data_IF_785669818531
#
_entry.id   IF_785669818531
#
_cell.length_a   1.000
_cell.length_b   1.000
_cell.length_c   1.000
_cell.angle_alpha   90.00
_cell.angle_beta   90.00
_cell.angle_gamma   90.00
#
_symmetry.space_group_name_H-M   'P 1'
#
loop_
_entity.id
_entity.type
_entity.pdbx_description
1 polymer ?
#
# COMPACT_ATOMS: atom_id res chain seq x y z
N UNK A 1 49.52 1.28 1.34
CA UNK A 1 50.09 1.79 0.49
C UNK A 1 49.16 1.86 -0.77
N UNK A 2 48.08 2.30 -1.72
CA UNK A 2 47.38 2.20 -2.77
C UNK A 2 46.33 0.98 -2.31
N UNK A 3 44.91 0.81 -2.50
CA UNK A 3 44.46 1.55 -3.33
C UNK A 3 42.91 2.49 -2.53
N UNK A 4 42.91 2.95 -1.93
CA UNK A 4 41.87 4.24 -1.59
C UNK A 4 41.70 5.07 -3.02
N UNK A 5 40.68 4.36 -3.94
CA UNK A 5 39.83 5.04 -4.54
C UNK A 5 38.99 4.32 -5.58
N UNK A 6 37.97 4.05 -5.15
CA UNK A 6 36.62 3.50 -5.93
C UNK A 6 35.60 4.13 -5.12
N UNK A 7 35.51 5.73 -4.53
CA UNK A 7 34.50 6.21 -4.49
C UNK A 7 35.07 7.74 -5.05
N UNK A 8 34.29 7.81 -6.45
CA UNK A 8 33.99 8.95 -7.36
C UNK A 8 33.04 9.12 -8.42
N UNK A 9 31.90 8.08 -9.02
CA UNK A 9 31.80 8.40 -10.24
C UNK A 9 29.85 7.86 -9.79
N UNK A 10 29.53 8.18 -9.64
CA UNK A 10 27.85 8.16 -9.84
C UNK A 10 26.99 9.92 -9.36
N UNK A 11 26.96 10.79 -9.84
CA UNK A 11 27.06 11.93 -10.21
C UNK A 11 26.68 11.76 -11.61
N UNK A 12 25.47 12.44 -11.94
CA UNK A 12 24.39 13.26 -12.89
C UNK A 12 23.96 12.08 -13.84
N UNK A 13 23.01 11.77 -13.68
CA UNK A 13 21.53 11.56 -14.21
C UNK A 13 20.50 11.36 -13.40
N UNK A 14 20.06 12.30 -12.11
CA UNK A 14 18.72 12.20 -11.97
C UNK A 14 17.77 13.28 -13.04
N UNK A 15 17.10 12.23 -13.32
CA UNK A 15 16.06 12.26 -14.27
C UNK A 15 15.09 12.38 -13.43
N UNK A 16 15.19 14.17 -12.57
CA UNK A 16 14.02 14.45 -11.84
C UNK A 16 12.81 14.36 -11.92
N UNK A 17 11.86 13.68 -10.73
CA UNK A 17 10.61 13.71 -10.86
C UNK A 17 9.94 14.83 -11.30
N UNK A 18 8.92 14.87 -11.43
CA UNK A 18 8.65 16.40 -11.24
C UNK A 18 7.70 16.14 -10.73
N UNK A 19 6.84 16.00 -9.57
CA UNK A 19 5.66 16.34 -8.49
C UNK A 19 5.12 17.74 -9.27
N UNK A 20 3.57 17.40 -8.67
CA UNK A 20 2.61 18.31 -10.03
C UNK A 20 2.85 19.54 -9.44
N UNK A 21 3.28 20.77 -10.97
CA UNK A 21 3.71 21.87 -10.58
C UNK A 21 2.82 22.98 -9.70
N UNK A 22 3.18 23.88 -9.51
CA UNK A 22 2.49 24.62 -8.68
C UNK A 22 1.32 25.24 -9.71
N UNK A 23 0.10 24.91 -8.96
CA UNK A 23 -1.33 25.51 -9.56
C UNK A 23 -1.87 26.58 -8.97
N UNK A 24 -2.40 27.99 -8.68
CA UNK A 24 -2.95 28.46 -8.11
C UNK A 24 -4.60 27.68 -7.73
N UNK A 25 -5.04 26.76 -8.02
CA UNK A 25 -6.21 25.96 -7.73
C UNK A 25 -6.21 24.67 -6.62
N UNK A 26 -4.84 24.91 -6.45
CA UNK A 26 -4.72 23.91 -5.63
C UNK A 26 -3.77 24.08 -4.47
N UNK A 27 -3.90 25.06 -4.46
CA UNK A 27 -2.83 25.74 -2.99
C UNK A 27 -3.36 25.27 -1.71
N UNK A 28 -3.07 24.85 -0.95
CA UNK A 28 -3.00 24.09 0.48
C UNK A 28 -3.96 22.87 -0.07
N UNK A 29 -4.10 22.32 -0.85
CA UNK A 29 -4.42 21.10 -0.94
C UNK A 29 -2.98 19.89 -1.50
N UNK A 30 -1.95 20.36 -2.07
CA UNK A 30 -0.90 19.82 -3.00
C UNK A 30 -0.11 19.75 -1.76
N UNK A 31 0.34 18.67 -1.78
CA UNK A 31 1.60 18.55 -0.62
C UNK A 31 2.77 19.12 -0.90
N UNK A 32 3.28 19.12 -2.05
CA UNK A 32 4.23 19.76 -2.27
C UNK A 32 4.38 21.45 -2.75
N UNK A 33 4.16 22.05 -1.36
CA UNK A 33 4.00 23.04 -1.38
C UNK A 33 5.08 24.35 -1.96
N UNK A 34 6.08 23.61 -2.07
CA UNK A 34 7.42 24.27 -2.31
C UNK A 34 7.64 24.12 -3.76
N UNK A 35 7.69 25.13 -4.81
CA UNK A 35 7.81 25.38 -6.33
C UNK A 35 8.72 24.89 -6.88
N UNK A 36 8.38 23.54 -7.81
CA UNK A 36 8.66 23.37 -9.06
C UNK A 36 10.11 22.52 -9.63
N UNK A 37 11.17 22.39 -8.38
CA UNK A 37 12.46 21.49 -8.85
C UNK A 37 12.53 20.36 -7.82
N UNK A 38 12.39 19.05 -8.21
CA UNK A 38 12.61 17.79 -7.50
C UNK A 38 13.63 18.08 -6.93
N UNK A 39 14.15 18.38 -5.68
CA UNK A 39 14.76 17.33 -4.38
C UNK A 39 14.46 17.30 -3.50
N UNK A 40 13.94 16.40 -2.35
CA UNK A 40 13.06 16.61 -1.50
C UNK A 40 14.16 17.12 -0.16
N UNK A 41 14.32 18.06 -0.59
CA UNK A 41 15.13 19.04 0.50
C UNK A 41 14.75 19.98 1.47
N UNK A 42 13.50 19.53 2.40
CA UNK A 42 12.98 20.45 3.70
C UNK A 42 11.08 20.40 3.49
N UNK A 43 10.94 19.70 2.61
CA UNK A 43 8.98 19.47 3.32
C UNK A 43 8.65 18.81 4.61
N UNK A 44 9.21 19.20 5.84
CA UNK A 44 8.93 19.45 6.52
C UNK A 44 7.81 20.08 7.58
N UNK A 45 6.52 19.72 8.35
CA UNK A 45 5.49 20.62 8.31
C UNK A 45 6.53 21.58 9.77
N UNK A 46 6.67 23.06 8.85
CA UNK A 46 7.45 24.48 9.42
C UNK A 46 6.69 24.25 10.88
N UNK A 47 7.59 23.92 11.92
CA UNK A 47 7.31 24.54 13.19
C UNK A 47 6.58 23.38 13.60
N UNK A 48 6.57 22.43 13.43
CA UNK A 48 6.00 21.04 14.00
C UNK A 48 6.67 20.63 15.11
N UNK A 49 6.28 20.02 16.11
CA UNK A 49 6.75 18.60 16.93
C UNK A 49 5.88 17.32 16.59
N UNK A 50 6.87 16.86 15.89
CA UNK A 50 5.96 15.52 15.39
C UNK A 50 5.98 14.55 16.05
N UNK A 51 4.59 13.81 16.45
CA UNK A 51 4.39 12.84 17.48
C UNK A 51 5.04 11.38 17.65
N UNK A 52 6.06 10.88 18.36
CA UNK A 52 6.55 9.87 18.46
C UNK A 52 5.92 8.88 18.53
N UNK A 53 6.57 7.56 17.95
CA UNK A 53 5.53 6.27 17.50
C UNK A 53 5.66 5.56 19.30
N UNK A 54 4.27 4.77 18.98
CA UNK A 54 4.77 4.30 20.34
C UNK A 54 5.87 2.77 20.39
N UNK A 55 5.94 2.49 21.71
CA UNK A 55 6.70 1.08 22.13
C UNK A 55 6.24 0.28 21.48
N UNK A 56 4.83 -0.13 21.35
CA UNK A 56 4.18 -0.86 20.98
C UNK A 56 2.89 -1.06 20.40
N UNK A 57 2.64 -1.46 19.19
CA UNK A 57 1.34 -1.24 18.51
C UNK A 57 0.18 -2.13 18.56
N UNK A 58 0.37 -3.08 19.78
CA UNK A 58 -0.94 -3.95 20.06
C UNK A 58 -1.63 -3.38 21.05
N UNK A 59 -2.87 -2.28 20.49
CA UNK A 59 -4.18 -1.71 20.64
C UNK A 59 -5.24 -1.46 20.19
N UNK A 60 -6.45 -1.40 20.28
CA UNK A 60 -7.53 -1.68 19.21
C UNK A 60 -7.56 -0.23 18.91
N UNK A 61 -7.40 -0.64 16.73
CA UNK A 61 -7.61 0.14 15.94
C UNK A 61 -9.44 0.07 15.40
N UNK A 62 -10.05 1.51 15.44
CA UNK A 62 -10.99 1.61 14.50
C UNK A 62 -10.69 2.18 13.35
N UNK A 63 -11.33 0.99 11.94
CA UNK A 63 -11.22 1.59 10.81
C UNK A 63 -12.29 2.07 10.24
N UNK A 64 -12.86 3.21 9.74
CA UNK A 64 -13.22 3.72 8.91
C UNK A 64 -13.49 4.35 7.36
N UNK A 65 -14.26 4.40 6.66
CA UNK A 65 -14.20 5.39 5.77
C UNK A 65 -14.70 6.94 5.63
N UNK A 66 -13.64 8.03 5.27
CA UNK A 66 -14.28 8.99 5.75
C UNK A 66 -15.53 9.68 5.14
N UNK A 67 -15.54 9.23 3.96
CA UNK A 67 -16.81 9.63 3.40
C UNK A 67 -18.23 8.82 3.73
N UNK A 68 -18.10 7.95 4.51
CA UNK A 68 -19.24 6.89 4.85
C UNK A 68 -19.50 6.92 6.41
N UNK A 69 -18.84 8.35 7.07
CA UNK A 69 -18.77 8.52 8.43
C UNK A 69 -19.52 9.29 9.14
N UNK A 70 -19.33 10.65 8.69
CA UNK A 70 -19.74 11.88 9.12
C UNK A 70 -19.32 13.11 7.98
N UNK A 71 -20.81 13.96 8.00
CA UNK A 71 -20.47 14.79 7.43
C UNK A 71 -20.38 16.09 7.95
N UNK A 72 -19.24 16.90 8.56
CA UNK A 72 -19.09 17.93 9.05
C UNK A 72 -18.59 19.57 8.78
N UNK A 73 -18.52 19.32 7.10
CA UNK A 73 -18.40 20.43 6.19
C UNK A 73 -19.55 19.81 4.81
N UNK A 74 -20.57 20.25 4.90
CA UNK A 74 -21.22 20.35 3.28
C UNK A 74 -21.01 21.37 2.34
N UNK A 75 -19.66 21.87 3.06
CA UNK A 75 -19.64 22.93 1.37
C UNK A 75 -18.63 22.55 0.25
N UNK A 76 -17.79 20.97 0.88
CA UNK A 76 -16.82 20.27 0.03
C UNK A 76 -17.45 19.43 -0.66
N UNK A 77 -18.61 19.14 -0.19
CA UNK A 77 -19.50 17.54 -0.86
C UNK A 77 -19.58 17.63 -2.37
N UNK A 78 -19.62 18.78 -2.78
CA UNK A 78 -19.87 18.89 -4.18
C UNK A 78 -18.88 19.74 -5.06
N UNK A 79 -17.45 19.37 -4.56
CA UNK A 79 -16.58 20.63 -4.40
C UNK A 79 -16.36 20.70 -6.61
N UNK A 80 -16.02 19.64 -6.69
CA UNK A 80 -15.79 19.27 -8.62
C UNK A 80 -16.91 20.61 -9.17
N UNK A 81 -17.74 20.74 -8.47
CA UNK A 81 -19.00 21.28 -8.85
C UNK A 81 -19.63 19.68 -9.73
N UNK A 82 -20.03 19.02 -10.13
CA UNK A 82 -20.78 18.54 -10.78
C UNK A 82 -21.83 17.93 -10.09
N UNK A 83 -23.00 17.51 -11.68
CA UNK A 83 -24.30 17.50 -11.17
C UNK A 83 -24.84 16.38 -10.31
N UNK A 84 -23.66 15.35 -10.16
CA UNK A 84 -24.04 14.21 -9.16
C UNK A 84 -22.60 13.62 -8.31
N UNK A 85 -22.23 14.13 -7.34
CA UNK A 85 -20.92 13.98 -6.75
C UNK A 85 -21.23 13.47 -5.30
N UNK A 86 -22.14 14.16 -4.51
CA UNK A 86 -22.72 13.84 -3.53
C UNK A 86 -24.70 13.04 -3.33
N UNK A 87 -24.51 12.18 -3.06
CA UNK A 87 -26.13 11.57 -2.84
C UNK A 87 -25.41 10.53 -1.31
N UNK A 88 -26.29 11.14 -0.54
CA UNK A 88 -26.25 10.29 0.93
C UNK A 88 -27.28 8.59 0.97
N UNK A 89 -28.05 9.23 0.07
CA UNK A 89 -29.27 7.89 -0.04
C UNK A 89 -29.10 6.87 -1.34
N UNK A 90 -27.74 6.81 -2.23
CA UNK A 90 -26.84 5.99 -3.16
C UNK A 90 -25.94 5.40 -2.46
N UNK A 91 -25.41 4.36 -2.93
CA UNK A 91 -24.42 3.40 -2.52
C UNK A 91 -23.00 3.49 -3.02
N UNK A 92 -22.84 4.13 -4.30
CA UNK A 92 -21.89 4.15 -5.43
C UNK A 92 -21.54 5.88 -5.40
N UNK A 93 -22.03 6.92 -4.60
CA UNK A 93 -21.92 8.31 -4.74
C UNK A 93 -21.71 8.43 -3.45
N UNK A 94 -21.10 9.41 -3.41
CA UNK A 94 -20.11 10.29 -1.73
C UNK A 94 -21.49 10.70 -0.62
N UNK A 95 -20.75 10.49 0.19
CA UNK A 95 -22.24 10.64 1.23
C UNK A 95 -21.33 11.88 2.13
N UNK A 96 -20.55 12.61 1.95
CA UNK A 96 -20.04 13.99 1.54
C UNK A 96 -19.45 13.65 3.63
N UNK A 97 -18.72 12.57 4.26
CA UNK A 97 -18.14 12.43 5.06
C UNK A 97 -16.58 12.70 4.82
N UNK A 98 -16.26 13.26 6.02
CA UNK A 98 -15.07 14.12 5.30
C UNK A 98 -14.56 14.17 7.10
N UNK A 99 -13.30 15.14 7.10
CA UNK A 99 -12.40 15.43 8.43
C UNK A 99 -12.71 16.20 9.46
N UNK A 100 -13.67 17.04 9.46
CA UNK A 100 -14.39 18.19 10.10
C UNK A 100 -15.11 16.78 10.86
N UNK A 101 -15.98 16.21 10.32
CA UNK A 101 -17.11 15.03 10.92
C UNK A 101 -15.86 14.47 11.69
N UNK A 102 -15.05 13.96 11.49
CA UNK A 102 -13.97 12.83 12.22
C UNK A 102 -13.42 13.63 13.45
N UNK A 103 -12.76 15.19 13.34
CA UNK A 103 -12.68 15.28 14.54
C UNK A 103 -13.93 15.89 15.41
N UNK A 104 -14.85 16.43 14.47
CA UNK A 104 -16.36 16.41 15.85
C UNK A 104 -16.45 15.01 16.04
N UNK A 105 -16.13 13.76 16.31
CA UNK A 105 -16.44 11.97 16.63
C UNK A 105 -15.15 11.63 17.59
N UNK A 106 -14.14 12.45 17.10
CA UNK A 106 -12.68 11.85 18.17
C UNK A 106 -12.97 11.34 19.46
N UNK A 107 -13.72 12.48 19.73
CA UNK A 107 -14.63 12.45 21.73
C UNK A 107 -15.20 10.89 21.89
N UNK A 108 -16.01 10.55 20.83
CA UNK A 108 -16.89 9.37 20.73
C UNK A 108 -15.82 7.89 20.79
N UNK A 109 -15.05 8.16 19.54
CA UNK A 109 -14.22 7.44 19.10
C UNK A 109 -13.04 6.78 20.51
N UNK A 110 -12.03 8.07 20.82
CA UNK A 110 -11.62 7.58 22.28
C UNK A 110 -12.00 7.11 23.20
N UNK A 111 -13.87 7.82 23.34
CA UNK A 111 -14.28 6.83 24.84
C UNK A 111 -14.58 5.17 24.68
N UNK A 112 -14.84 5.28 23.25
CA UNK A 112 -14.35 3.38 23.45
C UNK A 112 -13.31 2.71 23.73
N UNK A 113 -12.11 3.63 24.02
CA UNK A 113 -10.76 2.87 24.43
C UNK A 113 -10.22 2.55 23.34
N UNK A 114 -10.70 3.27 21.90
CA UNK A 114 -9.95 3.23 21.23
C UNK A 114 -7.92 3.63 20.83
N UNK A 115 -7.16 3.08 20.27
CA UNK A 115 -5.63 3.93 20.18
C UNK A 115 -4.84 4.56 19.14
N UNK A 116 -6.00 3.31 17.81
CA UNK A 116 -5.32 3.70 16.41
C UNK A 116 -6.30 3.96 15.96
N UNK A 117 -6.34 5.08 14.57
CA UNK A 117 -7.20 5.07 13.96
C UNK A 117 -6.82 4.51 12.49
N UNK A 118 -7.59 3.59 11.68
CA UNK A 118 -7.13 3.70 10.08
C UNK A 118 -7.93 4.08 9.25
N UNK A 119 -7.92 5.18 8.40
CA UNK A 119 -8.23 5.53 7.79
C UNK A 119 -8.39 4.70 6.60
N UNK A 120 -9.73 4.57 5.98
CA UNK A 120 -9.77 2.97 5.07
C UNK A 120 -10.22 4.04 3.88
N UNK A 121 -9.69 4.22 2.83
CA UNK A 121 -9.11 4.97 1.21
C UNK A 121 -8.27 5.90 1.60
N UNK A 122 -7.62 6.18 0.11
CA UNK A 122 -6.24 7.23 0.41
C UNK A 122 -6.63 8.19 0.08
N UNK A 123 -5.94 9.10 1.51
CA UNK A 123 -6.26 10.64 1.23
C UNK A 123 -6.24 11.38 -0.13
N UNK A 124 -6.03 10.85 -1.23
CA UNK A 124 -5.15 11.55 -2.53
C UNK A 124 -6.90 11.75 -3.18
N UNK A 125 -6.38 12.64 -4.05
CA UNK A 125 -7.20 13.22 -5.16
C UNK A 125 -8.28 11.33 -5.54
N UNK A 126 -9.13 11.79 -5.63
CA UNK A 126 -9.89 11.12 -6.85
C UNK A 126 -10.85 11.43 -7.43
N UNK A 127 -11.91 10.58 -8.54
CA UNK A 127 -12.81 11.31 -9.19
C UNK A 127 -13.58 11.35 -8.34
N UNK A 128 -14.50 12.44 -9.23
CA UNK A 128 -15.95 12.96 -8.01
C UNK A 128 -16.36 11.86 -7.82
N UNK A 129 -16.42 11.02 -8.43
CA UNK A 129 -18.23 9.88 -7.65
C UNK A 129 -16.95 8.90 -7.21
N UNK A 130 -15.72 8.72 -6.96
CA UNK A 130 -14.67 7.98 -6.26
C UNK A 130 -14.94 7.81 -4.98
N UNK A 131 -16.11 7.17 -3.95
CA UNK A 131 -16.04 7.53 -2.63
C UNK A 131 -15.68 6.55 -1.73
N UNK A 132 -15.15 5.32 -2.48
CA UNK A 132 -14.35 4.72 -1.72
C UNK A 132 -12.84 4.94 -1.70
N UNK A 133 -12.53 5.97 -2.48
CA UNK A 133 -11.31 6.67 -2.28
C UNK A 133 -9.93 5.74 -2.68
N UNK A 134 -9.73 4.90 -3.34
CA UNK A 134 -9.08 3.62 -3.83
C UNK A 134 -8.42 3.74 -5.03
N UNK A 135 -9.08 4.86 -5.83
CA UNK A 135 -8.31 4.97 -6.86
C UNK A 135 -7.84 6.18 -7.13
N UNK A 136 -6.77 7.03 -6.65
CA UNK A 136 -6.03 8.01 -6.58
C UNK A 136 -5.06 8.25 -8.24
N UNK A 137 -5.71 9.57 -8.18
CA UNK A 137 -4.89 10.21 -9.72
C UNK A 137 -3.81 11.01 -9.28
N UNK A 138 -3.84 11.47 -7.99
CA UNK A 138 -2.06 11.91 -8.06
C UNK A 138 -1.61 11.43 -6.28
N UNK A 139 -1.05 11.77 -6.14
CA UNK A 139 -0.14 11.13 -4.72
C UNK A 139 0.55 12.27 -3.82
N UNK A 140 0.32 13.28 -4.78
CA UNK A 140 0.67 14.76 -4.00
C UNK A 140 -0.53 15.90 -3.69
N UNK A 141 -1.58 15.18 -4.05
CA UNK A 141 -2.70 16.32 -4.15
C UNK A 141 -3.53 15.35 -2.78
N UNK A 142 -4.30 16.07 -1.92
CA UNK A 142 -5.11 15.39 -1.28
C UNK A 142 -6.69 15.72 -1.83
N UNK A 143 -7.50 14.94 -1.49
CA UNK A 143 -9.09 15.01 -2.04
C UNK A 143 -9.62 15.67 -1.31
N UNK A 144 -9.96 16.90 -1.74
CA UNK A 144 -10.71 18.40 -1.37
C UNK A 144 -11.95 17.78 -0.90
N UNK A 145 -12.62 17.22 -1.01
CA UNK A 145 -14.04 16.56 -0.48
C UNK A 145 -13.77 16.17 0.85
N UNK A 146 -12.30 15.90 1.45
CA UNK A 146 -12.29 15.33 2.48
C UNK A 146 -11.73 16.71 3.62
N UNK A 147 -10.87 17.57 2.70
CA UNK A 147 -10.74 18.87 3.50
C UNK A 147 -9.28 19.00 3.02
N UNK A 148 -8.85 20.60 3.45
CA UNK A 148 -7.46 20.89 2.54
C UNK A 148 -6.14 20.31 4.16
N UNK A 149 -4.65 20.76 3.63
CA UNK A 149 -3.23 20.26 4.27
C UNK A 149 -3.93 21.02 6.17
N UNK A 150 -4.52 22.17 6.17
CA UNK A 150 -4.59 22.44 7.58
C UNK A 150 -6.16 21.81 8.27
N UNK A 151 -6.54 21.51 7.77
CA UNK A 151 -7.78 20.30 8.43
C UNK A 151 -7.30 18.97 8.55
N UNK A 152 -6.36 18.80 7.61
CA UNK A 152 -5.19 16.94 7.83
C UNK A 152 -4.49 17.16 9.02
N UNK A 153 -3.63 18.49 8.92
CA UNK A 153 -3.07 18.54 9.81
C UNK A 153 -3.59 18.93 11.66
N UNK A 154 -4.90 19.68 11.52
CA UNK A 154 -5.74 20.09 12.87
C UNK A 154 -6.16 18.42 13.27
N UNK A 155 -6.54 17.51 12.34
CA UNK A 155 -7.30 15.99 13.15
C UNK A 155 -5.69 15.54 13.83
N UNK A 156 -5.12 15.77 13.08
CA UNK A 156 -3.59 14.74 13.16
C UNK A 156 -3.15 15.04 14.94
N UNK A 157 -3.28 16.28 15.03
CA UNK A 157 -3.09 16.81 16.55
C UNK A 157 -4.04 17.15 17.18
N UNK A 158 -5.45 16.71 16.58
CA UNK A 158 -6.36 16.44 17.92
C UNK A 158 -6.45 14.71 18.07
N UNK A 159 -6.02 14.19 16.97
CA UNK A 159 -5.74 12.37 17.27
C UNK A 159 -4.75 12.50 18.28
N UNK A 160 -3.58 13.20 18.23
CA UNK A 160 -2.14 12.62 18.93
C UNK A 160 -2.49 13.43 20.37
N UNK A 161 -3.51 14.70 20.58
CA UNK A 161 -3.33 14.62 21.59
C UNK A 161 -4.48 14.04 22.52
N UNK A 162 -5.33 13.27 22.11
CA UNK A 162 -5.95 12.11 22.92
C UNK A 162 -4.85 11.07 23.11
N UNK A 163 -3.22 10.81 22.59
CA UNK A 163 -2.81 9.43 23.16
C UNK A 163 -3.44 8.48 22.19
N UNK A 164 -3.83 9.43 20.91
CA UNK A 164 -3.81 8.23 19.35
C UNK A 164 -3.38 8.49 18.44
N UNK A 165 -3.40 6.89 17.78
CA UNK A 165 -2.11 7.22 16.89
C UNK A 165 -3.45 7.37 15.16
N UNK A 166 -2.50 7.21 13.99
CA UNK A 166 -3.13 7.06 12.83
C UNK A 166 -2.33 6.62 11.43
N UNK A 167 -3.13 5.73 10.82
CA UNK A 167 -2.58 5.09 9.83
C UNK A 167 -3.53 5.89 8.54
N UNK A 168 -2.67 6.00 7.58
CA UNK A 168 -4.03 6.03 6.32
C UNK A 168 -3.38 5.01 5.33
N UNK A 169 -4.47 4.70 4.49
CA UNK A 169 -4.58 3.54 3.54
C UNK A 169 -3.58 4.16 2.33
N UNK A 170 -3.36 3.48 1.49
CA UNK A 170 -1.98 3.77 0.25
C UNK A 170 -2.43 2.35 -0.07
N UNK A 171 -2.40 2.81 -2.10
CA UNK A 171 -2.57 1.92 -2.63
C UNK A 171 -1.15 1.23 -3.57
N UNK A 172 -0.34 2.70 -3.34
CA UNK A 172 1.01 2.51 -4.03
C UNK A 172 1.38 1.94 -5.56
N UNK A 173 1.29 1.10 -5.82
CA UNK A 173 1.16 0.26 -6.89
C UNK A 173 0.01 0.69 -8.25
N UNK A 174 -0.69 1.34 -7.55
CA UNK A 174 -2.29 1.23 -8.70
C UNK A 174 -2.64 2.57 -8.42
N UNK A 175 -3.40 3.05 -9.57
CA UNK A 175 -3.91 4.37 -9.72
C UNK A 175 -5.37 4.46 -10.03
N UNK A 176 -5.55 5.50 -10.54
CA UNK A 176 -7.20 5.25 -11.25
C UNK A 176 -7.20 4.48 -12.58
N UNK A 177 -8.50 4.83 -13.25
CA UNK A 177 -8.63 4.37 -14.56
C UNK A 177 -8.83 5.05 -15.66
N UNK A 178 -7.62 5.31 -15.64
CA UNK A 178 -7.46 6.82 -17.36
C UNK A 178 -7.31 6.22 -18.16
N UNK A 179 -6.46 4.96 -18.24
CA UNK A 179 -6.39 4.11 -20.05
C UNK A 179 -7.01 3.04 -19.39
N UNK A 180 -7.75 2.06 -20.88
CA UNK A 180 -7.57 1.20 -21.49
C UNK A 180 -7.21 0.41 -22.46
N UNK A 181 -7.33 -1.18 -22.60
CA UNK A 181 -6.29 -1.29 -23.59
C UNK A 181 -7.01 -1.21 -25.29
N UNK A 182 -5.99 -1.27 -26.20
CA UNK A 182 -6.38 -1.08 -27.30
C UNK A 182 -7.42 -2.38 -27.92
N UNK A 183 -8.64 -2.23 -28.24
CA UNK A 183 -9.62 -3.61 -28.63
C UNK A 183 -10.84 -3.81 -27.51
N UNK A 184 -9.98 -3.10 -26.09
CA UNK A 184 -10.89 -3.64 -25.03
C UNK A 184 -11.16 -2.44 -24.34
N UNK A 185 -11.61 -0.96 -24.86
CA UNK A 185 -11.82 -0.33 -23.98
C UNK A 185 -13.29 -0.47 -23.30
N UNK A 186 -14.42 -1.44 -23.87
CA UNK A 186 -15.86 -1.24 -23.65
C UNK A 186 -16.21 -2.34 -22.60
N UNK A 187 -14.86 -3.40 -22.43
CA UNK A 187 -14.89 -4.92 -21.82
C UNK A 187 -14.10 -4.73 -20.96
N UNK A 188 -13.43 -5.87 -20.52
CA UNK A 188 -12.51 -6.86 -19.62
C UNK A 188 -11.27 -7.02 -20.66
N UNK A 189 -9.84 -6.24 -20.69
CA UNK A 189 -8.49 -7.46 -21.71
C UNK A 189 -8.59 -8.78 -20.95
N UNK A 190 -8.33 -9.55 -21.38
CA UNK A 190 -8.13 -10.92 -21.37
C UNK A 190 -6.38 -10.63 -20.46
N UNK A 191 -6.44 -11.41 -19.63
CA UNK A 191 -4.70 -11.42 -18.54
C UNK A 191 -3.81 -11.56 -20.25
N UNK A 192 -2.69 -11.18 -20.57
CA UNK A 192 -1.63 -11.41 -21.73
C UNK A 192 -0.41 -11.07 -20.99
N UNK A 193 0.36 -11.64 -20.82
CA UNK A 193 1.93 -11.22 -20.46
C UNK A 193 2.85 -10.59 -21.21
N UNK A 194 2.42 -10.37 -22.46
CA UNK A 194 3.29 -9.86 -24.01
C UNK A 194 3.04 -8.52 -23.96
N UNK A 195 1.87 -7.54 -23.08
CA UNK A 195 1.07 -6.30 -23.31
C UNK A 195 0.53 -6.21 -24.41
N UNK A 196 -0.60 -5.34 -23.59
CA UNK A 196 -1.46 -4.56 -24.92
C UNK A 196 -1.16 -3.29 -24.92
N UNK A 197 -1.46 -2.50 -25.99
CA UNK A 197 -1.61 -1.24 -26.41
C UNK A 197 -2.23 -0.48 -25.75
N UNK A 198 -1.90 0.96 -24.84
CA UNK A 198 -2.78 1.51 -23.84
C UNK A 198 -3.39 2.53 -25.08
N UNK A 199 -4.58 2.91 -24.67
CA UNK A 199 -5.47 3.81 -25.13
C UNK A 199 -5.90 4.93 -24.23
N UNK A 200 -5.75 6.10 -23.51
CA UNK A 200 -6.56 6.61 -22.59
C UNK A 200 -7.75 6.83 -23.28
N UNK A 201 -8.68 6.64 -21.76
CA UNK A 201 -10.22 6.87 -22.16
C UNK A 201 -10.96 7.96 -22.29
N UNK A 202 -10.08 8.62 -21.42
CA UNK A 202 -10.64 10.21 -22.29
C UNK A 202 -9.26 10.93 -22.24
N UNK A 203 -9.23 11.72 -23.14
CA UNK A 203 -7.94 12.36 -24.00
C UNK A 203 -7.76 13.67 -23.29
N UNK A 204 -8.88 14.35 -22.35
CA UNK A 204 -8.61 15.47 -21.98
C UNK A 204 -8.19 15.67 -20.29
N UNK A 205 -7.81 13.77 -20.13
CA UNK A 205 -7.43 13.60 -18.70
C UNK A 205 -6.07 13.11 -18.68
N UNK A 206 -5.15 12.94 -17.93
CA UNK A 206 -3.62 12.54 -17.60
C UNK A 206 -3.13 12.61 -15.96
N UNK A 207 -2.56 11.31 -15.69
CA UNK A 207 -1.88 11.36 -14.89
C UNK A 207 -1.28 12.57 -14.86
N UNK A 208 -0.37 13.05 -13.90
CA UNK A 208 0.82 14.44 -13.81
C UNK A 208 1.84 14.03 -13.57
N UNK A 209 2.30 12.77 -12.14
CA UNK A 209 3.77 12.26 -12.42
C UNK A 209 3.93 11.13 -12.69
N UNK A 210 2.90 10.28 -13.28
CA UNK A 210 2.94 8.89 -14.43
C UNK A 210 2.82 9.05 -16.02
N UNK A 211 3.66 8.38 -16.71
CA UNK A 211 3.06 8.70 -18.31
C UNK A 211 2.87 7.27 -18.76
N UNK A 212 1.60 6.79 -19.31
CA UNK A 212 1.51 5.90 -19.78
C UNK A 212 2.75 5.50 -21.11
N UNK A 213 2.26 4.62 -21.44
CA UNK A 213 2.80 4.35 -23.36
C UNK A 213 1.97 5.54 -24.32
N UNK A 214 2.83 6.51 -24.16
CA UNK A 214 2.70 7.60 -25.44
C UNK A 214 3.15 7.00 -26.93
N UNK A 215 4.17 6.16 -26.88
CA UNK A 215 4.70 6.04 -28.00
C UNK A 215 4.55 4.62 -28.33
N UNK A 216 4.68 3.98 -29.75
CA UNK A 216 4.78 2.71 -30.27
C UNK A 216 6.06 2.20 -30.01
N UNK A 217 6.40 2.60 -29.16
CA UNK A 217 7.88 1.48 -28.38
C UNK A 217 7.61 0.72 -27.99
N UNK A 218 7.92 -0.44 -28.28
CA UNK A 218 7.76 -1.54 -28.42
C UNK A 218 9.61 -2.37 -28.02
N UNK A 219 9.81 -2.63 -26.49
CA UNK A 219 11.34 -3.36 -26.38
C UNK A 219 10.80 -4.78 -26.52
N UNK A 220 11.65 -5.59 -27.24
CA UNK A 220 11.80 -7.40 -27.29
C UNK A 220 12.36 -7.99 -26.04
N UNK A 221 12.82 -7.01 -25.33
CA UNK A 221 13.15 -7.71 -24.11
C UNK A 221 12.42 -6.88 -22.51
N UNK A 222 12.16 -7.46 -21.46
CA UNK A 222 12.25 -6.37 -20.33
C UNK A 222 12.54 -7.06 -19.11
N UNK A 223 12.85 -6.31 -18.25
CA UNK A 223 13.68 -6.60 -16.82
C UNK A 223 12.83 -7.03 -15.91
N UNK A 224 11.84 -7.66 -15.82
CA UNK A 224 10.72 -8.33 -14.86
C UNK A 224 11.76 -8.26 -13.74
N UNK A 225 10.68 -8.11 -12.53
CA UNK A 225 11.05 -8.32 -11.33
C UNK A 225 10.99 -10.05 -10.85
N UNK A 226 11.47 -10.35 -9.77
CA UNK A 226 11.54 -11.60 -9.69
C UNK A 226 10.01 -12.05 -9.12
N UNK A 227 9.26 -12.57 -9.95
CA UNK A 227 8.05 -13.54 -9.51
C UNK A 227 8.29 -14.53 -8.73
N UNK A 228 6.81 -14.93 -8.00
CA UNK A 228 7.19 -15.74 -6.84
C UNK A 228 5.68 -16.79 -6.75
N UNK A 229 5.81 -17.64 -7.15
CA UNK A 229 4.49 -18.62 -6.72
C UNK A 229 3.63 -18.99 -5.50
N UNK A 230 3.10 -19.54 -5.65
CA UNK A 230 1.68 -19.68 -4.35
C UNK A 230 2.42 -20.68 -3.51
N UNK A 231 3.12 -21.42 -4.37
CA UNK A 231 4.11 -22.75 -3.53
C UNK A 231 5.56 -21.89 -2.43
N UNK A 232 5.44 -20.45 -2.30
CA UNK A 232 7.12 -19.75 -1.98
C UNK A 232 7.89 -19.99 -2.36
N UNK A 233 7.81 -20.50 -4.06
CA UNK A 233 8.94 -20.42 -4.59
C UNK A 233 9.30 -19.56 -5.76
N UNK A 234 9.89 -19.22 -6.24
CA UNK A 234 10.53 -18.66 -7.78
C UNK A 234 10.16 -19.30 -8.78
N UNK A 235 9.52 -18.49 -9.84
CA UNK A 235 8.23 -19.44 -10.53
C UNK A 235 9.55 -19.79 -11.75
N UNK A 236 9.16 -21.01 -12.06
CA UNK A 236 9.68 -21.65 -13.50
C UNK A 236 9.96 -20.82 -14.46
N UNK A 237 11.02 -22.10 -15.46
CA UNK A 237 10.85 -21.32 -16.38
C UNK A 237 9.73 -21.68 -17.55
N UNK A 238 8.82 -22.55 -17.15
CA UNK A 238 7.28 -22.44 -17.75
C UNK A 238 6.51 -21.11 -17.36
N UNK A 239 7.03 -20.35 -16.85
CA UNK A 239 5.66 -19.18 -16.18
C UNK A 239 7.45 -17.88 -17.24
N UNK A 240 8.51 -18.11 -17.03
CA UNK A 240 9.03 -17.29 -17.41
C UNK A 240 9.33 -16.86 -19.10
N UNK A 241 9.45 -18.04 -19.65
CA UNK A 241 9.01 -18.14 -21.22
C UNK A 241 7.77 -17.32 -21.59
N UNK A 242 6.88 -17.63 -20.97
CA UNK A 242 5.66 -16.70 -21.12
C UNK A 242 5.69 -15.14 -21.46
N UNK A 243 6.46 -14.62 -20.38
CA UNK A 243 7.01 -13.24 -20.53
C UNK A 243 7.50 -12.54 -22.00
N UNK A 244 7.21 -12.09 -21.91
CA UNK A 244 7.18 -11.36 -23.17
C UNK A 244 8.51 -9.93 -22.97
N UNK A 245 8.42 -9.25 -24.19
CA UNK A 245 8.93 -7.35 -24.26
C UNK A 245 8.02 -6.56 -23.71
N UNK A 246 8.23 -5.78 -23.20
CA UNK A 246 7.03 -5.05 -22.95
C UNK A 246 7.42 -3.32 -23.75
N UNK A 247 6.04 -2.80 -23.36
CA UNK A 247 6.41 -1.04 -24.15
C UNK A 247 7.00 -0.16 -22.83
N UNK A 248 7.62 0.95 -23.88
CA UNK A 248 8.14 2.24 -22.86
C UNK A 248 7.10 2.95 -21.89
N UNK A 249 6.72 2.45 -20.80
CA UNK A 249 5.72 3.07 -20.10
C UNK A 249 5.89 2.70 -18.57
N UNK A 250 5.10 3.38 -17.64
CA UNK A 250 5.42 3.19 -16.54
C UNK A 250 4.21 2.56 -15.78
N UNK A 251 3.66 2.13 -16.72
CA UNK A 251 2.68 1.42 -16.53
C UNK A 251 2.09 -0.49 -17.05
N UNK A 252 1.69 -1.08 -15.93
CA UNK A 252 1.81 -2.55 -16.40
C UNK A 252 0.31 -3.08 -17.36
N UNK A 253 0.40 -3.43 -18.44
CA UNK A 253 -0.08 -3.94 -20.00
C UNK A 253 -0.97 -5.26 -20.10
N UNK A 254 -0.77 -5.71 -18.89
CA UNK A 254 -1.27 -7.25 -19.01
C UNK A 254 -2.67 -7.46 -19.03
N UNK A 255 -3.20 -6.46 -19.26
CA UNK A 255 -4.96 -6.94 -19.16
C UNK A 255 -5.35 -7.17 -17.94
N UNK A 256 -6.40 -7.81 -17.13
CA UNK A 256 -7.37 -7.59 -16.02
C UNK A 256 -7.69 -8.89 -15.85
N UNK A 257 -7.40 -8.86 -14.31
CA UNK A 257 -7.76 -10.08 -13.44
C UNK A 257 -9.00 -9.67 -13.29
N UNK A 258 -9.60 -10.61 -13.01
CA UNK A 258 -11.26 -10.96 -12.37
C UNK A 258 -10.87 -10.87 -10.88
N UNK A 259 -11.75 -9.95 -9.90
CA UNK A 259 -11.75 -10.61 -8.56
C UNK A 259 -12.71 -11.71 -7.97
N UNK A 260 -12.41 -12.64 -8.92
CA UNK A 260 -13.52 -13.63 -8.74
C UNK A 260 -12.59 -14.83 -9.03
N UNK A 261 -12.74 -15.90 -8.54
CA UNK A 261 -11.88 -17.04 -9.07
C UNK A 261 -10.00 -16.95 -8.87
N UNK A 262 -9.73 -18.35 -9.07
CA UNK A 262 -7.91 -18.40 -8.77
C UNK A 262 -6.97 -17.80 -10.22
N UNK A 263 -6.17 -17.35 -9.53
CA UNK A 263 -5.44 -16.55 -10.80
C UNK A 263 -4.24 -16.91 -9.70
N UNK A 264 -2.64 -17.45 -10.65
CA UNK A 264 -1.78 -17.44 -10.14
C UNK A 264 -1.16 -16.29 -9.37
N UNK A 265 -0.37 -16.25 -8.02
CA UNK A 265 -0.36 -14.91 -7.44
C UNK A 265 0.48 -13.81 -8.48
N UNK A 266 1.94 -14.02 -9.33
CA UNK A 266 2.68 -13.29 -10.29
C UNK A 266 1.85 -12.75 -11.23
N UNK A 267 0.25 -12.94 -11.46
CA UNK A 267 -0.18 -12.50 -12.68
C UNK A 267 -1.14 -11.03 -12.09
N UNK A 268 -1.42 -11.56 -10.73
CA UNK A 268 -2.18 -10.29 -9.63
C UNK A 268 -1.10 -9.23 -9.84
N UNK A 269 0.07 -9.50 -9.62
CA UNK A 269 1.94 -8.13 -9.35
C UNK A 269 1.70 -7.24 -11.03
N UNK A 270 0.95 -7.87 -12.44
CA UNK A 270 0.79 -7.56 -13.98
C UNK A 270 -0.33 -6.73 -14.19
N UNK A 271 -1.20 -7.38 -13.69
CA UNK A 271 -2.75 -7.40 -14.12
C UNK A 271 -3.56 -6.14 -13.23
N UNK A 272 -4.65 -5.35 -14.48
CA UNK A 272 -5.49 -4.74 -13.57
C UNK A 272 -6.50 -5.66 -12.68
N UNK A 273 -6.36 -5.13 -11.31
CA UNK A 273 -7.67 -6.22 -10.85
C UNK A 273 -9.01 -5.57 -11.07
N UNK A 274 -10.08 -6.48 -11.43
CA UNK A 274 -11.82 -5.83 -11.45
C UNK A 274 -11.77 -4.69 -12.76
N UNK A 275 -10.78 -4.31 -13.72
CA UNK A 275 -11.30 -3.32 -14.83
C UNK A 275 -10.95 -2.14 -14.16
N UNK A 276 -10.49 -1.53 -12.44
CA UNK A 276 -11.05 -0.33 -11.79
C UNK A 276 -10.09 0.73 -11.72
N UNK A 277 -8.80 -0.40 -12.08
CA UNK A 277 -7.18 0.43 -11.57
C UNK A 277 -6.20 0.41 -12.34
N UNK A 278 -5.43 1.59 -12.81
CA UNK A 278 -4.11 1.65 -13.93
C UNK A 278 -2.63 0.70 -12.84
N UNK A 279 -2.56 -0.60 -13.46
CA UNK A 279 -1.22 -0.95 -12.61
C UNK A 279 0.17 -0.18 -12.87
N UNK A 280 1.13 0.45 -11.90
CA UNK A 280 1.98 1.41 -12.03
C UNK A 280 3.01 -0.19 -11.87
N UNK A 281 3.94 -0.21 -12.79
CA UNK A 281 5.37 -0.53 -12.71
C UNK A 281 6.34 -0.26 -11.62
N UNK A 282 5.74 -0.77 -10.40
CA UNK A 282 6.65 0.00 -9.21
C UNK A 282 8.22 -0.66 -8.93
N UNK A 283 8.60 -2.08 -9.96
CA UNK A 283 9.48 -2.46 -10.04
C UNK A 283 10.58 -1.90 -10.75
N UNK A 284 9.99 -1.04 -11.81
CA UNK A 284 11.17 0.00 -12.49
C UNK A 284 10.88 1.48 -11.18
N UNK A 285 13.01 1.23 -11.23
CA UNK A 285 13.85 2.26 -10.22
C UNK A 285 12.87 3.94 -10.29
N UNK A 286 12.87 4.50 -11.65
CA UNK A 286 12.34 5.59 -12.04
C UNK A 286 10.56 5.53 -11.02
N UNK A 287 9.95 4.52 -11.30
CA UNK A 287 8.61 4.48 -10.77
C UNK A 287 8.43 4.58 -9.40
N UNK A 288 9.29 3.75 -8.70
CA UNK A 288 9.58 3.18 -7.65
C UNK A 288 10.03 4.85 -6.84
N UNK A 289 11.51 5.46 -7.05
CA UNK A 289 11.93 6.64 -6.12
C UNK A 289 10.67 7.58 -6.33
N UNK A 290 9.83 7.92 -6.96
CA UNK A 290 8.43 8.57 -7.05
C UNK A 290 7.68 8.03 -5.92
N UNK A 291 7.48 6.65 -5.63
CA UNK A 291 6.37 6.24 -4.94
C UNK A 291 6.83 6.51 -3.45
N UNK A 292 7.96 6.44 -3.32
CA UNK A 292 9.34 6.53 -2.04
C UNK A 292 9.06 8.26 -1.57
N UNK A 293 9.13 9.20 -2.61
CA UNK A 293 9.41 10.43 -2.23
C UNK A 293 8.04 10.89 -1.88
N UNK A 294 6.05 10.42 -2.55
CA UNK A 294 5.51 10.71 -2.19
C UNK A 294 4.71 10.27 -0.56
N UNK A 295 5.50 9.11 -0.53
CA UNK A 295 5.23 8.20 0.74
C UNK A 295 5.84 9.02 1.39
N UNK A 296 7.43 9.68 1.56
CA UNK A 296 7.53 10.44 2.52
C UNK A 296 6.96 11.85 2.74
N UNK A 297 6.65 12.35 1.48
CA UNK A 297 5.83 13.74 1.91
C UNK A 297 5.10 14.01 2.48
N UNK A 298 3.78 12.70 2.18
CA UNK A 298 2.90 12.62 3.35
C UNK A 298 3.27 12.48 4.75
N UNK A 299 4.25 11.58 5.33
CA UNK A 299 5.18 11.74 6.47
C UNK A 299 5.19 13.09 7.00
N UNK A 300 5.76 13.83 6.03
CA UNK A 300 6.55 14.84 6.68
C UNK A 300 5.43 16.25 6.84
N UNK A 301 4.42 16.36 6.04
CA UNK A 301 3.57 17.10 5.92
C UNK A 301 2.39 17.20 6.53
N UNK A 302 2.02 15.33 6.92
CA UNK A 302 0.61 15.63 7.86
C UNK A 302 1.23 14.57 8.94
N UNK A 303 2.49 14.27 9.46
CA UNK A 303 2.30 13.70 10.83
C UNK A 303 1.84 12.53 11.10
N UNK A 304 1.86 11.61 10.19
CA UNK A 304 1.06 9.96 9.88
C UNK A 304 1.87 9.18 10.61
N UNK A 305 1.56 7.97 11.61
CA UNK A 305 2.04 7.22 12.46
C UNK A 305 2.46 5.72 11.80
N UNK A 306 1.36 5.44 10.67
CA UNK A 306 1.64 4.53 9.83
C UNK A 306 0.69 4.59 8.65
N UNK A 307 1.48 3.07 7.87
CA UNK A 307 0.47 3.04 6.05
C UNK A 307 -0.19 1.89 6.07
N UNK A 308 -1.25 1.13 5.78
CA UNK A 308 -1.99 0.40 5.72
C UNK A 308 -1.76 0.00 3.88
N UNK A 309 -1.64 -0.30 3.34
CA UNK A 309 -0.89 -0.94 1.82
C UNK A 309 -2.84 -1.69 1.49
N UNK A 310 -3.47 -1.31 1.02
CA UNK A 310 -4.44 -2.12 -0.09
C UNK A 310 -3.68 -2.88 -1.48
N UNK A 311 -4.25 -4.37 -1.38
CA UNK A 311 -3.67 -5.10 -2.01
C UNK A 311 -2.27 -5.30 -2.05
N UNK A 312 -1.81 -5.53 -0.93
CA UNK A 312 -0.63 -5.36 -0.47
C UNK A 312 0.43 -6.88 -1.55
N UNK A 313 -0.11 -7.81 -1.71
CA UNK A 313 0.23 -8.73 -2.30
C UNK A 313 0.60 -8.90 -3.93
N UNK A 314 -0.35 -7.49 -4.30
CA UNK A 314 0.02 -7.53 -5.83
C UNK A 314 1.01 -6.59 -5.82
N UNK A 315 1.93 -6.19 -5.05
CA UNK A 315 3.26 -5.21 -4.98
C UNK A 315 3.99 -6.29 -5.63
N UNK A 316 4.75 -5.96 -6.50
CA UNK A 316 6.34 -7.12 -6.41
C UNK A 316 7.40 -6.58 -5.32
N UNK A 317 7.56 -8.10 -4.82
CA UNK A 317 8.06 -8.26 -3.45
C UNK A 317 9.17 -7.51 -2.99
N UNK A 318 10.07 -7.58 -4.13
CA UNK A 318 11.53 -7.02 -3.80
C UNK A 318 11.31 -5.19 -3.72
N UNK A 319 10.46 -5.08 -4.96
CA UNK A 319 9.86 -3.69 -5.16
C UNK A 319 9.31 -2.80 -3.70
N UNK A 320 8.48 -3.54 -3.14
CA UNK A 320 7.94 -3.13 -1.40
C UNK A 320 8.89 -3.19 -0.64
N UNK A 321 9.85 -3.90 -0.44
CA UNK A 321 10.79 -4.17 0.45
C UNK A 321 12.13 -2.87 0.50
N UNK A 322 11.90 -2.41 -0.44
CA UNK A 322 12.64 -1.06 -0.82
C UNK A 322 11.94 0.09 -0.98
N UNK A 323 11.11 0.05 -0.87
CA UNK A 323 9.87 1.38 -0.70
C UNK A 323 9.24 1.48 0.69
N UNK A 324 9.34 0.00 1.90
CA UNK A 324 9.11 0.45 2.94
C UNK A 324 10.15 0.51 3.78
N UNK A 325 11.98 0.25 3.04
CA UNK A 325 12.98 0.59 4.01
C UNK A 325 12.97 2.51 3.38
N UNK A 326 12.74 3.10 2.36
CA UNK A 326 12.47 4.20 2.56
C UNK A 326 11.81 5.12 3.23
N UNK A 327 10.38 4.16 3.10
CA UNK A 327 9.57 4.85 4.13
C UNK A 327 9.74 4.52 5.56
N UNK A 328 10.59 3.81 6.21
CA UNK A 328 11.23 3.99 7.30
C UNK A 328 12.23 4.71 7.91
N UNK A 329 13.09 5.23 6.83
CA UNK A 329 14.06 6.17 6.69
C UNK A 329 13.22 7.51 7.01
N UNK A 330 12.45 7.86 6.15
CA UNK A 330 11.85 8.90 5.95
C UNK A 330 11.14 9.16 7.40
N UNK A 331 10.37 8.16 8.21
CA UNK A 331 9.73 8.43 9.24
C UNK A 331 10.89 8.52 10.36
N UNK A 332 11.77 8.05 10.58
CA UNK A 332 13.18 8.18 11.38
C UNK A 332 13.76 9.39 11.71
N UNK A 333 13.63 10.18 10.33
CA UNK A 333 14.04 11.29 10.08
C UNK A 333 13.26 12.56 10.77
N UNK A 334 12.09 12.16 10.92
CA UNK A 334 11.15 12.92 12.18
C UNK A 334 10.68 12.63 13.11
N UNK A 335 11.77 11.63 14.01
CA UNK A 335 11.65 10.54 14.93
C UNK A 335 10.84 9.81 15.04
N UNK A 336 10.61 9.25 13.99
CA UNK A 336 9.24 7.74 14.28
C UNK A 336 10.18 6.57 14.02
N UNK A 337 10.30 6.55 15.35
CA UNK A 337 11.30 5.34 15.39
C UNK A 337 10.81 3.22 15.06
N UNK A 338 9.23 3.99 15.94
CA UNK A 338 8.87 2.69 15.21
C UNK A 338 7.40 2.79 14.51
N UNK A 339 7.77 3.30 13.40
CA UNK A 339 6.71 3.35 12.57
C UNK A 339 5.99 1.90 12.13
N UNK A 340 4.09 1.73 11.62
CA UNK A 340 4.12 0.77 11.69
C UNK A 340 3.36 0.58 9.84
N UNK A 341 3.67 -0.37 9.44
CA UNK A 341 3.81 -0.34 7.73
C UNK A 341 2.64 -1.85 7.69
N UNK A 342 1.53 -2.00 7.66
CA UNK A 342 0.82 -3.52 7.35
C UNK A 342 0.24 -3.67 6.25
N UNK A 343 0.06 -4.91 5.32
CA UNK A 343 -0.47 -4.68 4.15
C UNK A 343 -1.50 -5.48 4.28
N UNK A 344 -2.95 -5.95 3.17
CA UNK A 344 -3.51 -6.90 2.89
C UNK A 344 -3.25 -7.73 2.23
N UNK A 345 -3.03 -9.16 2.95
CA UNK A 345 -2.59 -10.44 2.38
C UNK A 345 -3.82 -11.01 1.99
N UNK A 346 -4.49 -11.68 0.81
CA UNK A 346 -5.47 -12.28 0.53
C UNK A 346 -5.24 -13.67 -0.33
N UNK A 347 -3.88 -13.81 -0.20
CA UNK A 347 -3.24 -14.95 -0.77
C UNK A 347 -3.27 -16.17 0.46
N UNK A 348 -2.69 -17.37 0.04
CA UNK A 348 -2.27 -18.34 1.33
C UNK A 348 -1.18 -18.04 2.56
N UNK A 349 -1.05 -18.49 3.17
CA UNK A 349 0.15 -18.47 4.03
C UNK A 349 1.07 -18.24 3.34
N UNK A 350 1.90 -19.38 2.87
CA UNK A 350 2.55 -19.58 2.33
C UNK A 350 3.39 -18.69 1.21
N UNK A 351 2.52 -18.10 0.33
CA UNK A 351 2.92 -17.04 -0.54
C UNK A 351 2.76 -15.49 0.62
N UNK A 352 2.15 -15.57 1.99
CA UNK A 352 2.14 -14.25 2.31
C UNK A 352 3.32 -14.44 3.84
N UNK A 353 4.00 -15.26 3.94
CA UNK A 353 5.19 -15.14 5.01
C UNK A 353 6.45 -14.82 4.23
N UNK A 354 6.29 -14.74 2.84
CA UNK A 354 7.22 -13.96 1.83
C UNK A 354 7.03 -12.34 1.85
N UNK A 355 5.64 -11.78 2.18
CA UNK A 355 5.65 -10.82 2.59
C UNK A 355 6.06 -10.14 4.05
N UNK A 356 5.85 -11.10 5.29
CA UNK A 356 6.07 -10.57 6.16
C UNK A 356 7.26 -10.65 6.80
N UNK A 357 7.86 -9.63 7.40
CA UNK A 357 8.82 -9.13 7.70
C UNK A 357 10.26 -9.07 6.84
N UNK A 358 11.09 -9.76 6.96
CA UNK A 358 12.23 -10.66 6.63
C UNK A 358 11.84 -11.47 5.34
N UNK A 359 10.82 -12.12 5.81
CA UNK A 359 10.14 -12.81 5.05
C UNK A 359 10.53 -14.66 4.96
N UNK A 360 9.95 -15.11 4.71
CA UNK A 360 10.76 -16.32 4.64
C UNK A 360 10.11 -18.07 4.00
N UNK A 361 10.75 -18.80 3.10
CA UNK A 361 10.26 -19.71 2.14
C UNK A 361 9.90 -20.75 3.10
N UNK A 362 9.25 -22.17 2.26
CA UNK A 362 8.52 -23.49 2.74
C UNK A 362 10.31 -24.13 3.68
N UNK A 363 11.56 -23.68 3.00
CA UNK A 363 12.44 -24.63 3.30
C UNK A 363 13.24 -24.48 4.73
N UNK A 364 12.71 -23.23 5.26
CA UNK A 364 13.43 -22.31 5.93
C UNK A 364 12.24 -22.67 7.29
N UNK A 365 10.80 -23.24 7.18
CA UNK A 365 10.36 -23.14 8.06
C UNK A 365 10.76 -24.39 9.31
N UNK A 366 11.19 -25.61 8.32
CA UNK A 366 11.33 -26.87 9.40
C UNK A 366 12.78 -26.81 10.30
N UNK A 367 13.75 -25.77 10.00
CA UNK A 367 15.08 -25.60 10.35
C UNK A 367 14.85 -25.06 11.46
N UNK A 368 13.83 -24.74 12.28
CA UNK A 368 13.66 -24.32 13.67
C UNK A 368 12.15 -24.89 13.99
N UNK A 369 12.85 -24.83 15.66
CA UNK A 369 11.24 -25.76 16.49
C UNK A 369 10.65 -24.07 17.11
N UNK A 370 9.33 -24.65 17.75
CA UNK A 370 8.22 -23.15 17.98
C UNK A 370 9.22 -22.50 19.51
N UNK A 371 10.09 -23.54 19.91
CA UNK A 371 10.76 -22.61 21.24
C UNK A 371 11.96 -21.69 20.74
N UNK A 372 12.33 -21.96 19.53
CA UNK A 372 13.33 -20.92 18.86
C UNK A 372 12.51 -20.16 17.98
N UNK A 373 11.61 -20.42 17.12
CA UNK A 373 10.67 -19.29 16.53
C UNK A 373 10.38 -18.41 17.25
N UNK A 374 9.89 -18.71 19.03
CA UNK A 374 9.37 -17.77 19.58
C UNK A 374 10.67 -16.56 20.09
N UNK A 375 12.12 -17.00 20.49
CA UNK A 375 13.03 -16.09 20.76
C UNK A 375 13.84 -15.72 19.22
N UNK A 376 13.21 -15.53 17.91
CA UNK A 376 13.96 -14.97 16.95
C UNK A 376 14.09 -13.56 17.00
N UNK A 377 15.18 -12.84 16.72
CA UNK A 377 15.51 -11.63 16.36
C UNK A 377 16.67 -11.48 15.73
N UNK A 378 16.70 -10.34 15.29
CA UNK A 378 17.93 -9.67 14.16
C UNK A 378 19.22 -10.45 13.80
N UNK A 379 19.90 -10.92 15.65
CA UNK A 379 21.12 -11.92 15.55
C UNK A 379 20.45 -13.37 15.37
N UNK A 380 19.41 -13.81 14.66
CA UNK A 380 19.30 -15.07 14.33
C UNK A 380 19.79 -15.49 13.08
N UNK A 381 19.77 -16.66 12.71
CA UNK A 381 20.62 -16.62 11.72
C UNK A 381 20.09 -16.69 10.07
N UNK A 382 20.80 -16.03 9.30
CA UNK A 382 20.28 -15.17 8.53
C UNK A 382 19.81 -16.30 7.61
N UNK A 383 19.88 -17.56 7.26
CA UNK A 383 19.63 -17.86 6.20
C UNK A 383 18.13 -18.74 6.77
N UNK A 384 17.10 -18.08 7.82
CA UNK A 384 15.87 -18.29 7.98
C UNK A 384 15.21 -17.04 7.55
N UNK A 385 16.10 -16.66 6.83
CA UNK A 385 15.28 -15.01 6.01
C UNK A 385 15.42 -15.01 4.78
N UNK A 386 14.49 -14.07 3.49
CA UNK A 386 15.01 -13.81 2.86
C UNK A 386 15.63 -12.74 2.41
N UNK A 387 15.52 -11.26 3.50
CA UNK A 387 16.11 -10.34 3.53
C UNK A 387 16.61 -9.64 4.84
N UNK A 388 17.41 -8.88 4.51
CA UNK A 388 18.14 -8.39 6.10
C UNK A 388 17.28 -7.27 6.74
N UNK A 389 17.89 -7.16 7.90
CA UNK A 389 16.62 -6.57 9.17
C UNK A 389 15.99 -5.59 8.78
N UNK A 390 16.56 -4.51 8.32
CA UNK A 390 15.85 -3.68 7.59
C UNK A 390 15.05 -3.41 6.26
N UNK A 391 15.02 -4.57 5.67
CA UNK A 391 14.70 -5.24 4.16
C UNK A 391 12.84 -5.29 4.68
N UNK A 392 13.07 -5.13 5.42
CA UNK A 392 11.09 -5.75 6.05
C UNK A 392 10.20 -5.26 4.96
N UNK A 393 9.25 -5.76 4.48
CA UNK A 393 8.35 -6.15 3.63
C UNK A 393 7.33 -4.99 4.66
N UNK A 394 6.35 -6.07 5.02
CA UNK A 394 5.10 -5.64 5.73
C UNK A 394 5.86 -5.94 7.51
N UNK A 395 5.33 -5.32 8.25
CA UNK A 395 5.35 -5.79 9.74
C UNK A 395 4.43 -6.14 10.23
N UNK A 396 2.75 -6.29 9.80
CA UNK A 396 2.13 -7.12 9.78
C UNK A 396 1.19 -7.27 8.85
N UNK A 397 0.11 -8.29 8.58
CA UNK A 397 -1.01 -8.31 8.19
C UNK A 397 -2.20 -7.44 8.78
N UNK A 398 -2.77 -6.22 7.79
CA UNK A 398 -4.16 -6.13 8.48
C UNK A 398 -4.94 -6.66 7.91
N UNK A 399 -5.02 -7.71 7.09
CA UNK A 399 -6.13 -8.75 6.64
C UNK A 399 -5.38 -10.32 6.12
N UNK A 400 -5.20 -10.55 7.56
CA UNK A 400 -4.63 -12.22 6.79
C UNK A 400 -5.80 -13.01 6.62
N UNK A 401 -5.89 -13.31 5.47
CA UNK A 401 -7.07 -14.32 4.58
C UNK A 401 -7.15 -15.42 4.81
N UNK A 402 -5.42 -16.02 5.54
CA UNK A 402 -5.72 -17.56 6.32
C UNK A 402 -6.36 -17.75 7.78
N UNK A 403 -5.97 -16.85 8.07
CA UNK A 403 -6.98 -16.77 9.29
C UNK A 403 -8.34 -16.35 9.62
N UNK A 404 -8.63 -15.59 8.42
CA UNK A 404 -10.00 -15.39 8.34
C UNK A 404 -10.97 -16.69 7.73
N UNK A 405 -10.18 -17.37 7.03
CA UNK A 405 -10.47 -18.76 5.69
C UNK A 405 -10.30 -19.88 7.01
N UNK A 406 -9.37 -19.72 7.86
CA UNK A 406 -9.81 -20.74 8.98
C UNK A 406 -10.69 -20.35 10.28
N UNK A 407 -10.39 -19.06 10.88
CA UNK A 407 -12.11 -18.51 10.95
C UNK A 407 -13.29 -18.46 10.88
N UNK A 408 -14.05 -18.75 9.48
CA UNK A 408 -15.24 -18.80 8.75
C UNK A 408 -15.60 -20.51 8.90
N UNK A 409 -14.41 -21.27 8.43
CA UNK A 409 -14.84 -22.95 8.37
C UNK A 409 -14.87 -23.05 10.18
N UNK A 410 -14.03 -22.89 11.08
CA UNK A 410 -14.47 -23.24 12.57
C UNK A 410 -15.37 -22.78 12.52
N UNK A 411 -16.46 -21.84 12.20
CA UNK A 411 -17.82 -21.12 12.53
C UNK A 411 -18.59 -22.19 11.95
N UNK A 412 -18.87 -22.77 10.89
CA UNK A 412 -19.29 -23.30 10.10
C UNK A 412 -20.34 -22.85 8.81
N UNK A 413 -19.25 -21.69 8.72
CA UNK A 413 -19.76 -20.36 8.02
C UNK A 413 -19.54 -21.32 6.48
N UNK A 414 -20.28 -20.93 5.67
CA UNK A 414 -20.39 -21.88 4.06
C UNK A 414 -19.34 -20.60 3.08
N UNK A 415 -18.43 -20.85 3.05
CA UNK A 415 -17.63 -20.36 1.81
C UNK A 415 -16.63 -21.12 1.07
N UNK A 416 -16.61 -20.40 -0.31
CA UNK A 416 -15.79 -20.60 -1.00
C UNK A 416 -14.29 -20.82 -1.49
N UNK A 417 -14.07 -20.31 -0.34
CA UNK A 417 -12.75 -19.20 -0.51
C UNK A 417 -11.70 -20.86 0.10
N UNK A 418 -11.24 -21.49 0.27
CA UNK A 418 -9.85 -22.45 0.50
C UNK A 418 -8.81 -21.72 -0.43
N UNK A 419 -8.07 -21.10 -0.14
CA UNK A 419 -6.50 -20.69 -0.93
C UNK A 419 -5.55 -21.97 -1.02
N UNK A 420 -4.45 -21.94 -1.47
CA UNK A 420 -4.00 -23.02 -1.70
C UNK A 420 -2.57 -22.72 -0.55
N UNK A 421 -1.84 -23.76 0.08
CA UNK A 421 -1.00 -23.78 1.06
C UNK A 421 -1.89 -22.42 1.68
N UNK A 422 -2.98 -22.76 2.20
CA UNK A 422 -3.21 -22.17 3.64
C UNK A 422 -2.63 -22.40 4.88
N UNK A 423 -3.17 -21.81 6.13
CA UNK A 423 -2.84 -22.66 7.51
C UNK A 423 -4.13 -23.58 8.07
N UNK A 424 -4.24 -24.60 8.82
CA UNK A 424 -5.25 -25.63 8.97
C UNK A 424 -6.34 -25.12 9.81
N UNK A 425 -7.29 -25.34 9.84
CA UNK A 425 -8.61 -25.32 10.93
C UNK A 425 -8.50 -25.33 12.44
N UNK A 426 -7.22 -25.99 12.98
CA UNK A 426 -6.78 -26.16 14.06
C UNK A 426 -6.65 -24.83 14.19
N UNK A 427 -6.97 -24.25 15.64
CA UNK A 427 -6.11 -22.92 16.01
C UNK A 427 -5.14 -22.85 16.84
N UNK A 428 -4.72 -24.24 16.75
CA UNK A 428 -3.51 -24.26 17.67
C UNK A 428 -2.16 -24.55 16.49
N UNK A 429 -2.62 -25.57 15.75
CA UNK A 429 -1.83 -25.69 14.86
C UNK A 429 -1.90 -24.58 13.80
N UNK A 430 -2.45 -23.10 13.34
CA UNK A 430 -2.59 -21.64 12.94
C UNK A 430 -1.52 -21.35 13.56
N UNK A 431 -1.48 -21.10 14.80
CA UNK A 431 -0.30 -20.73 15.32
C UNK A 431 0.84 -20.86 15.60
N UNK A 432 0.56 -22.20 15.25
CA UNK A 432 2.08 -22.68 15.74
C UNK A 432 3.02 -22.83 13.90
N UNK A 433 2.07 -22.84 13.03
CA UNK A 433 2.45 -22.71 11.34
C UNK A 433 2.62 -20.94 11.74
N UNK A 434 2.00 -20.07 11.60
CA UNK A 434 2.53 -19.06 11.52
C UNK A 434 3.73 -18.23 12.35
N UNK A 435 3.68 -18.94 13.70
CA UNK A 435 5.36 -18.52 14.12
C UNK A 435 6.49 -19.36 13.45
N UNK A 436 6.14 -20.52 12.84
CA UNK A 436 7.52 -21.31 12.17
C UNK A 436 7.56 -20.73 10.59
N UNK A 437 6.30 -20.04 10.09
CA UNK A 437 6.42 -19.54 8.64
C UNK A 437 6.06 -18.06 8.62
N UNK A 438 5.93 -17.14 9.69
CA UNK A 438 6.19 -15.98 9.10
C UNK A 438 7.46 -15.30 9.86
N UNK A 439 7.94 -14.27 9.91
CA UNK A 439 8.91 -13.37 10.70
C UNK A 439 7.89 -12.67 11.47
N UNK A 440 7.97 -12.67 12.64
CA UNK A 440 7.42 -11.79 13.56
C UNK A 440 7.73 -11.02 14.38
N UNK A 441 9.14 -11.06 14.08
CA UNK A 441 10.36 -9.75 14.37
C UNK A 441 10.03 -8.15 14.39
N UNK A 442 9.75 -7.81 15.13
CA UNK A 442 9.80 -6.03 14.70
C UNK A 442 10.94 -5.76 14.28
N UNK A 443 11.53 -5.12 13.63
CA UNK A 443 12.76 -4.58 13.13
C UNK A 443 13.04 -3.31 13.32
N UNK A 444 12.55 -2.36 14.31
CA UNK A 444 12.79 -1.52 15.04
C UNK A 444 13.10 -1.63 16.23
N UNK A 445 12.65 -2.75 17.23
CA UNK A 445 12.55 -2.74 18.74
C UNK A 445 13.51 -4.28 18.60
N UNK A 446 14.05 -4.86 17.42
CA UNK A 446 14.99 -6.17 17.49
C UNK A 446 13.64 -7.15 18.54
N UNK A 447 12.23 -6.89 18.66
CA UNK A 447 11.86 -8.05 19.78
C UNK A 447 10.83 -8.50 19.06
N UNK A 448 10.58 -10.15 19.42
CA UNK A 448 9.47 -10.54 19.02
C UNK A 448 8.30 -9.93 18.85
N UNK A 449 7.28 -9.79 17.91
CA UNK A 449 6.11 -8.63 18.02
C UNK A 449 5.61 -9.39 16.74
N UNK A 450 4.48 -10.41 17.18
CA UNK A 450 3.56 -10.99 16.51
C UNK A 450 2.73 -10.28 16.19
N UNK A 451 2.09 -8.83 15.38
CA UNK A 451 1.13 -7.94 15.52
C UNK A 451 0.19 -8.58 15.15
N UNK A 452 0.14 -8.89 13.83
CA UNK A 452 -1.14 -9.87 12.56
C UNK A 452 -1.90 -10.87 13.96
N UNK A 453 -1.01 -11.38 14.57
CA UNK A 453 -1.96 -12.47 15.42
C UNK A 453 -2.23 -11.97 16.52
N UNK A 454 -2.10 -10.45 16.75
CA UNK A 454 -3.62 -9.77 17.73
C UNK A 454 -4.36 -8.78 16.65
N UNK A 455 -5.79 -9.50 16.83
CA UNK A 455 -6.66 -8.62 16.16
C UNK A 455 -7.21 -9.31 14.48
N UNK A 456 -8.54 -10.03 14.68
CA UNK A 456 -9.05 -10.73 13.81
C UNK A 456 -9.71 -10.26 12.76
N UNK A 457 -10.17 -8.85 12.95
CA UNK A 457 -11.87 -8.03 12.26
C UNK A 457 -10.98 -6.86 12.06
N UNK A 458 -11.46 -7.11 10.31
CA UNK A 458 -11.84 -5.21 9.83
C UNK A 458 -13.04 -5.64 9.11
N UNK A 459 -13.90 -4.67 8.67
CA UNK A 459 -15.63 -5.02 8.17
C UNK A 459 -15.67 -6.07 6.73
N UNK A 460 -14.75 -6.08 5.89
CA UNK A 460 -14.72 -6.85 4.55
C UNK A 460 -14.35 -7.94 5.36
N UNK A 461 -14.16 -8.48 6.19
CA UNK A 461 -14.42 -10.00 6.84
C UNK A 461 -15.32 -10.80 6.74
N UNK A 462 -16.61 -9.79 6.51
CA UNK A 462 -18.38 -10.31 6.51
C UNK A 462 -18.78 -9.92 4.92
N UNK A 463 -17.84 -9.53 4.19
CA UNK A 463 -18.91 -9.10 3.26
C UNK A 463 -18.23 -10.40 1.86
#
# INVERSE_FOLDING_TARGET
>A
MASLLRFALWGLYALGSNALRYEAEYVGYNLNEDDATLGVVNNKWAGHTYHPSPTNWRFPFYTLFLDKFVNGDPSNDNINGTLFEHDSMQTMLRHGGDIQGLIDSLDYIAGMGVKGLCIAGTPWLNFPWGADSYSPLDFTLLDQHYGNIAKYREMVEEIHRRGMYIIVDTTMSTMGDLHGFEGHLNDSAPFKPTEYKVVLRDKTRQYHDFHPQTEDKYNETCAYPTFWDDTGHVVGQDVLSQLGGCYDSEFDQAGDIPGVGFFPDWQNQLGKYQSVQDRLREWMPSVREKLENFACLTIQKLDIDGYRFDKGIQITLDALAEINLSIRECAREVGKDNFFIAGEISGGNTFGSLYLGRGRTPEAYGNITLDEAVKLNNASDATLFMRDEDHGAYDAAAFHYSVYRSLTRFLGMQGFDASFYDVPADWVETWNVLLLSNDLVNPNTNKLDPRHMYGTANQDVFR
#
